data_IF_210452479779
#
_entry.id   IF_210452479779
#
_cell.length_a   1.000
_cell.length_b   1.000
_cell.length_c   1.000
_cell.angle_alpha   90.00
_cell.angle_beta   90.00
_cell.angle_gamma   90.00
#
_symmetry.space_group_name_H-M   'P 1'
#
loop_
_entity.id
_entity.type
_entity.pdbx_description
1 polymer ?
#
# COMPACT_ATOMS: atom_id res chain seq x y z
N UNK A 1 8.82 -48.32 -46.85
CA UNK A 1 8.47 -48.01 -44.76
C UNK A 1 8.07 -48.32 -44.45
N UNK A 2 8.18 -49.68 -43.89
CA UNK A 2 7.31 -50.37 -42.78
C UNK A 2 6.70 -49.60 -41.81
N UNK A 3 4.90 -49.95 -41.67
CA UNK A 3 3.93 -49.02 -40.76
C UNK A 3 4.33 -48.56 -39.67
N UNK A 4 5.45 -49.29 -38.88
CA UNK A 4 5.75 -49.82 -37.82
C UNK A 4 6.79 -48.30 -37.68
N UNK A 5 7.59 -47.81 -38.42
CA UNK A 5 8.61 -46.95 -38.56
C UNK A 5 7.68 -45.62 -38.46
N UNK A 6 6.59 -45.21 -39.17
CA UNK A 6 5.61 -44.53 -39.26
C UNK A 6 5.08 -43.87 -37.85
N UNK A 7 4.56 -45.10 -37.55
CA UNK A 7 4.04 -44.82 -36.17
C UNK A 7 4.95 -44.87 -34.49
N UNK A 8 6.07 -45.02 -34.47
CA UNK A 8 7.50 -44.90 -33.75
C UNK A 8 7.65 -43.43 -33.81
N UNK A 9 7.08 -42.85 -35.01
CA UNK A 9 8.01 -41.39 -35.27
C UNK A 9 7.01 -40.30 -34.90
N UNK A 10 5.45 -40.60 -35.12
CA UNK A 10 4.36 -40.34 -34.27
C UNK A 10 4.70 -39.73 -33.12
N UNK A 11 4.40 -41.03 -32.30
CA UNK A 11 5.09 -41.17 -30.64
C UNK A 11 5.99 -40.32 -30.42
N UNK A 12 6.80 -40.07 -31.06
CA UNK A 12 8.45 -39.54 -30.70
C UNK A 12 8.32 -37.56 -30.67
N UNK A 13 7.11 -37.35 -32.07
CA UNK A 13 6.76 -36.16 -32.06
C UNK A 13 6.03 -35.64 -31.19
N UNK A 14 4.67 -36.38 -30.75
CA UNK A 14 3.66 -36.39 -29.25
C UNK A 14 4.63 -35.71 -28.50
N UNK A 15 5.67 -37.45 -27.87
CA UNK A 15 6.69 -37.03 -26.87
C UNK A 15 7.20 -35.64 -26.82
N UNK A 16 7.97 -34.80 -27.78
CA UNK A 16 8.32 -33.93 -27.89
C UNK A 16 7.62 -32.57 -27.64
N UNK A 17 6.58 -32.95 -28.45
CA UNK A 17 5.34 -31.86 -28.49
C UNK A 17 5.10 -31.61 -26.64
N UNK A 18 4.75 -32.96 -26.15
CA UNK A 18 3.95 -32.44 -24.83
C UNK A 18 5.39 -32.39 -23.84
N UNK A 19 6.53 -32.38 -23.91
CA UNK A 19 7.61 -32.09 -23.59
C UNK A 19 7.87 -30.93 -23.71
N UNK A 20 7.51 -30.16 -25.35
CA UNK A 20 7.60 -28.82 -25.17
C UNK A 20 6.17 -27.71 -24.39
N UNK A 21 5.39 -28.64 -24.13
CA UNK A 21 4.15 -28.18 -23.84
C UNK A 21 4.07 -28.18 -21.61
N UNK A 22 5.25 -29.25 -21.18
CA UNK A 22 5.00 -29.22 -19.67
C UNK A 22 6.06 -28.02 -19.51
N UNK A 23 6.86 -27.17 -20.10
CA UNK A 23 7.83 -26.16 -20.27
C UNK A 23 6.75 -24.84 -20.05
N UNK A 24 5.39 -24.71 -19.85
CA UNK A 24 5.02 -23.37 -18.99
C UNK A 24 5.35 -22.86 -17.73
N UNK A 25 6.57 -22.63 -18.10
CA UNK A 25 7.33 -22.00 -16.92
C UNK A 25 6.42 -20.68 -16.21
N UNK A 26 6.21 -20.94 -15.30
CA UNK A 26 5.78 -19.90 -14.50
C UNK A 26 6.57 -18.86 -14.42
N UNK A 27 7.46 -18.11 -15.40
CA UNK A 27 8.26 -16.92 -15.37
C UNK A 27 7.65 -15.76 -14.64
N UNK A 28 7.44 -16.34 -13.40
CA UNK A 28 6.93 -15.23 -12.00
C UNK A 28 7.92 -13.96 -12.60
N UNK A 29 7.70 -13.23 -12.85
CA UNK A 29 8.47 -11.84 -13.49
C UNK A 29 7.86 -11.13 -11.80
N UNK A 30 8.95 -11.42 -10.64
CA UNK A 30 8.75 -10.62 -9.38
C UNK A 30 9.00 -9.08 -9.74
N UNK A 31 8.25 -8.52 -9.01
CA UNK A 31 8.68 -7.29 -8.60
C UNK A 31 8.46 -6.37 -7.17
N UNK A 32 9.55 -6.16 -6.50
CA UNK A 32 9.52 -5.69 -5.04
C UNK A 32 9.27 -4.53 -4.92
N UNK A 33 7.87 -4.08 -4.13
CA UNK A 33 7.24 -2.76 -3.81
C UNK A 33 8.17 -2.49 -2.51
N UNK A 34 8.84 -1.69 -2.43
CA UNK A 34 9.39 -0.92 -0.92
C UNK A 34 9.37 0.52 -1.21
N UNK A 35 8.65 1.49 -0.62
CA UNK A 35 8.14 2.64 -0.16
C UNK A 35 9.07 3.41 1.30
N UNK A 36 10.04 3.65 1.07
CA UNK A 36 9.82 5.27 2.48
C UNK A 36 8.76 5.75 3.13
N UNK A 37 8.33 6.04 4.06
CA UNK A 37 7.88 7.07 4.55
C UNK A 37 8.65 8.09 5.41
N UNK A 38 8.65 9.56 4.68
CA UNK A 38 9.20 10.55 5.71
C UNK A 38 8.25 11.35 6.63
N UNK A 39 8.74 10.99 7.88
CA UNK A 39 7.53 11.52 9.28
C UNK A 39 8.35 13.20 9.13
N UNK A 40 7.27 14.00 9.32
CA UNK A 40 7.50 15.42 9.58
C UNK A 40 8.13 15.60 11.32
N UNK A 41 9.60 15.88 10.55
CA UNK A 41 10.26 15.89 12.39
C UNK A 41 9.46 16.62 13.66
N UNK A 42 8.60 17.48 13.24
CA UNK A 42 8.35 18.35 14.70
C UNK A 42 6.60 18.31 15.08
N UNK A 43 6.23 16.74 14.23
CA UNK A 43 4.49 16.36 14.26
C UNK A 43 4.54 15.27 14.86
N UNK A 44 3.36 15.21 16.03
CA UNK A 44 2.90 13.79 16.68
C UNK A 44 1.90 13.27 15.42
N UNK A 45 2.61 12.79 14.29
CA UNK A 45 1.97 11.88 13.50
C UNK A 45 2.22 10.29 13.84
N UNK A 46 1.15 9.62 13.71
CA UNK A 46 1.41 8.32 14.05
C UNK A 46 0.95 7.46 12.84
N UNK A 47 1.54 5.94 12.43
CA UNK A 47 1.18 5.58 11.62
C UNK A 47 0.96 3.99 12.21
N UNK A 48 -0.82 3.51 11.83
CA UNK A 48 -0.79 2.16 12.26
C UNK A 48 -1.33 1.39 11.01
N UNK A 49 -0.70 -0.03 10.86
CA UNK A 49 -1.27 -0.73 10.23
C UNK A 49 -2.21 -1.42 9.97
N UNK A 50 -2.74 -1.44 8.71
CA UNK A 50 -4.10 -2.50 8.77
C UNK A 50 -3.69 -3.45 7.97
N UNK A 51 -3.75 -3.42 6.39
CA UNK A 51 -3.63 -4.69 5.54
C UNK A 51 -2.62 -5.28 5.86
N UNK A 52 -2.41 -6.64 5.36
CA UNK A 52 -1.08 -7.58 4.82
C UNK A 52 -1.10 -7.20 3.78
N UNK A 53 0.49 -7.49 3.52
CA UNK A 53 1.34 -7.50 1.88
C UNK A 53 0.69 -9.54 1.62
N UNK A 54 1.50 -9.38 0.29
CA UNK A 54 1.39 -10.49 -0.32
C UNK A 54 2.04 -11.80 0.48
N UNK A 55 3.07 -11.88 1.00
CA UNK A 55 3.82 -12.42 2.49
C UNK A 55 3.25 -12.57 3.51
N UNK A 56 1.90 -11.91 3.94
CA UNK A 56 1.02 -12.32 4.67
C UNK A 56 1.51 -11.15 6.03
N UNK A 57 2.82 -10.65 5.75
CA UNK A 57 3.24 -9.63 7.32
C UNK A 57 2.38 -7.81 6.63
N UNK A 58 1.90 -7.09 8.03
CA UNK A 58 1.42 -5.79 7.80
C UNK A 58 2.28 -5.45 6.28
N UNK A 59 1.49 -3.87 5.40
CA UNK A 59 1.80 -3.74 4.55
C UNK A 59 2.79 -2.88 5.28
N UNK A 60 2.14 -1.83 6.47
CA UNK A 60 3.02 -0.78 7.17
C UNK A 60 4.32 -1.19 7.90
N UNK A 61 5.59 -1.30 7.49
CA UNK A 61 7.03 -1.99 8.54
C UNK A 61 7.75 -1.16 8.82
N UNK A 62 8.35 -1.19 10.36
CA UNK A 62 9.67 -0.42 10.31
C UNK A 62 10.61 -1.61 10.28
N UNK A 63 11.91 -0.59 9.94
CA UNK A 63 12.61 -1.42 9.81
C UNK A 63 13.82 -1.47 11.17
N UNK A 64 13.82 -2.57 12.03
CA UNK A 64 14.00 -2.85 13.11
C UNK A 64 15.65 -2.27 13.45
N UNK A 65 16.44 -1.93 12.35
CA UNK A 65 17.95 -1.41 12.18
C UNK A 65 17.83 0.25 12.20
N UNK A 66 16.55 0.69 11.32
CA UNK A 66 17.38 1.98 10.78
C UNK A 66 16.21 3.06 11.54
N UNK A 67 14.96 2.77 12.40
CA UNK A 67 13.43 3.45 12.53
C UNK A 67 12.93 3.43 11.27
N UNK A 68 13.41 3.86 10.21
CA UNK A 68 12.76 4.21 8.89
C UNK A 68 11.27 3.54 8.62
N UNK A 69 10.48 3.96 8.43
CA UNK A 69 8.76 3.47 8.23
C UNK A 69 9.06 3.12 6.73
N UNK A 70 8.45 1.59 6.28
CA UNK A 70 8.62 1.75 4.84
C UNK A 70 6.80 1.07 4.92
N UNK A 71 6.79 1.45 3.90
CA UNK A 71 5.29 0.17 2.78
C UNK A 71 6.39 -0.87 2.25
N UNK A 72 6.19 -1.88 2.35
CA UNK A 72 6.09 -3.31 1.49
C UNK A 72 5.15 -3.96 1.45
N UNK A 73 4.81 -4.14 -0.02
CA UNK A 73 3.98 -4.99 -0.48
C UNK A 73 4.29 -6.18 -1.50
N UNK A 74 5.63 -6.67 -1.27
CA UNK A 74 5.83 -8.05 -1.23
C UNK A 74 6.22 -8.28 -2.59
N UNK A 75 5.96 -9.55 -3.18
CA UNK A 75 6.28 -9.77 -4.56
C UNK A 75 4.89 -9.77 -5.42
N UNK A 76 4.71 -9.05 -6.28
CA UNK A 76 4.10 -8.59 -7.72
C UNK A 76 4.53 -9.31 -9.13
N UNK A 77 3.40 -9.49 -9.54
CA UNK A 77 3.36 -10.02 -11.28
C UNK A 77 2.70 -9.22 -11.99
N UNK A 78 3.51 -9.01 -13.41
CA UNK A 78 2.93 -8.01 -14.18
C UNK A 78 1.38 -8.43 -14.68
N UNK A 79 0.70 -7.09 -15.02
CA UNK A 79 -0.81 -7.51 -15.20
C UNK A 79 -1.53 -7.59 -14.08
N UNK A 80 -1.13 -7.67 -12.60
CA UNK A 80 -1.83 -7.55 -11.34
C UNK A 80 -2.22 -6.02 -11.03
N UNK A 81 -3.65 -5.63 -11.03
CA UNK A 81 -4.19 -4.66 -10.00
C UNK A 81 -4.50 -5.34 -8.75
N UNK A 82 -3.47 -5.10 -7.77
CA UNK A 82 -3.96 -5.05 -6.04
C UNK A 82 -3.97 -3.81 -5.17
N UNK A 83 -5.56 -4.06 -4.72
CA UNK A 83 -5.84 -2.56 -3.45
C UNK A 83 -5.68 -3.53 -2.28
N UNK A 84 -5.26 -2.76 -1.57
CA UNK A 84 -5.22 -2.05 0.35
C UNK A 84 -6.07 -1.32 0.05
N UNK A 85 -7.44 -1.75 1.01
CA UNK A 85 -8.45 -0.63 1.34
C UNK A 85 -7.95 0.12 2.75
N UNK A 86 -7.39 -0.79 3.22
CA UNK A 86 -6.68 -0.43 4.36
C UNK A 86 -5.10 -0.64 4.95
N UNK A 87 -4.25 -0.38 3.95
CA UNK A 87 -2.59 -0.03 3.72
C UNK A 87 -2.09 -0.03 5.11
N UNK A 88 -2.81 0.75 5.62
CA UNK A 88 -2.08 1.72 7.12
C UNK A 88 -3.42 3.21 7.16
N UNK A 89 -3.81 3.21 8.14
CA UNK A 89 -4.25 4.59 9.20
C UNK A 89 -3.11 5.47 9.48
N UNK A 90 -3.39 6.82 9.22
CA UNK A 90 -2.43 8.42 9.54
C UNK A 90 -3.40 8.32 11.35
N UNK A 91 -2.95 8.71 12.24
CA UNK A 91 -3.08 9.50 13.23
C UNK A 91 -2.48 10.71 13.75
N UNK A 92 -3.47 11.44 14.20
CA UNK A 92 -2.84 12.48 15.12
C UNK A 92 -2.82 12.53 16.08
N UNK A 93 -1.50 12.84 16.66
CA UNK A 93 -1.37 12.78 18.58
C UNK A 93 -1.74 13.79 19.11
N UNK A 94 -1.67 15.05 18.26
CA UNK A 94 -1.62 16.58 18.79
C UNK A 94 -2.95 16.50 19.51
N UNK A 95 -2.61 17.86 20.43
CA UNK A 95 -3.98 17.74 20.87
C UNK A 95 -5.15 18.68 20.52
N UNK A 96 -4.30 19.27 18.96
CA UNK A 96 -5.36 19.96 18.00
C UNK A 96 -5.34 19.23 16.87
N UNK A 97 -6.35 19.98 16.32
CA UNK A 97 -6.47 19.16 14.49
C UNK A 97 -5.62 19.93 13.80
N UNK A 98 -5.12 18.87 13.03
CA UNK A 98 -4.49 18.75 12.08
C UNK A 98 -4.82 18.43 10.33
N UNK A 99 -4.85 19.45 9.14
CA UNK A 99 -5.11 19.08 7.87
C UNK A 99 -4.33 18.16 7.27
N UNK A 100 -3.97 16.79 6.36
CA UNK A 100 -3.56 16.57 5.63
C UNK A 100 -3.86 17.41 4.55
N UNK A 101 -2.28 17.97 3.75
CA UNK A 101 -2.73 19.12 2.38
C UNK A 101 -2.05 18.49 1.56
N UNK A 102 -1.42 17.58 1.81
CA UNK A 102 -0.41 17.00 0.04
C UNK A 102 -0.14 14.91 0.48
N UNK A 103 0.20 14.59 -0.58
CA UNK A 103 0.82 13.27 -0.91
C UNK A 103 1.69 13.23 -2.01
N UNK A 104 2.80 13.36 -1.76
CA UNK A 104 3.84 13.08 -3.17
C UNK A 104 4.69 12.26 -3.05
N UNK A 105 4.59 11.43 -3.53
CA UNK A 105 5.86 10.18 -4.39
C UNK A 105 7.00 10.52 -4.81
N UNK A 106 7.95 10.01 -5.05
CA UNK A 106 9.29 10.44 -5.19
C UNK A 106 9.83 8.77 -5.82
N UNK A 107 10.38 8.66 -7.09
CA UNK A 107 10.56 6.79 -7.31
C UNK A 107 11.85 6.98 -7.41
N UNK A 108 12.77 6.48 -6.30
CA UNK A 108 14.06 5.95 -6.68
C UNK A 108 14.46 4.84 -7.87
N UNK A 109 14.11 3.79 -7.67
CA UNK A 109 14.17 2.63 -9.24
C UNK A 109 12.90 2.14 -9.24
N UNK A 110 12.68 1.64 -10.29
CA UNK A 110 11.40 1.24 -11.03
C UNK A 110 10.45 2.21 -11.79
N UNK A 111 9.33 2.33 -12.60
CA UNK A 111 8.39 2.92 -12.84
C UNK A 111 6.83 3.49 -11.53
N UNK A 112 6.64 4.23 -11.17
CA UNK A 112 5.61 4.63 -10.44
C UNK A 112 4.10 4.22 -11.30
N UNK A 113 3.46 3.26 -10.05
CA UNK A 113 2.56 2.16 -10.49
C UNK A 113 1.28 2.64 -9.24
N UNK A 114 1.54 3.07 -8.06
CA UNK A 114 1.28 3.47 -7.01
C UNK A 114 -0.16 4.70 -7.64
N UNK A 115 -1.21 4.06 -6.95
CA UNK A 115 -2.10 4.82 -6.33
C UNK A 115 -2.62 5.08 -5.18
N UNK A 116 -2.98 6.16 -4.47
CA UNK A 116 -3.51 6.60 -3.31
C UNK A 116 -4.46 7.25 -2.61
N UNK A 117 -5.36 6.83 -2.12
CA UNK A 117 -6.42 7.71 -1.54
C UNK A 117 -6.30 8.14 -0.12
N UNK A 118 -6.86 9.18 0.48
CA UNK A 118 -7.37 9.04 2.17
C UNK A 118 -9.04 8.91 2.19
N UNK A 119 -9.34 7.84 2.61
CA UNK A 119 -10.77 7.54 2.30
C UNK A 119 -11.47 6.73 4.16
N UNK A 120 -12.70 6.91 4.08
CA UNK A 120 -12.84 6.34 5.67
C UNK A 120 -13.22 5.29 6.02
N UNK A 121 -13.68 4.43 4.76
CA UNK A 121 -14.29 3.21 5.57
C UNK A 121 -13.01 2.27 5.04
N UNK A 122 -12.45 1.15 5.85
CA UNK A 122 -11.46 0.62 5.64
C UNK A 122 -12.19 -1.21 5.11
N UNK A 123 -12.85 -0.88 4.86
CA UNK A 123 -13.54 -2.50 4.33
C UNK A 123 -14.21 -2.20 2.91
N UNK A 124 -14.77 -0.80 2.26
CA UNK A 124 -14.79 -0.47 1.13
C UNK A 124 -13.31 -0.06 0.37
N UNK A 125 -14.03 0.25 -1.07
CA UNK A 125 -12.78 0.50 -2.38
C UNK A 125 -13.46 1.92 -2.39
N UNK A 126 -12.39 3.01 -2.74
CA UNK A 126 -11.93 4.40 -3.09
C UNK A 126 -13.53 4.53 -3.63
N UNK A 127 -13.69 4.04 -5.04
CA UNK A 127 -14.30 4.31 -5.90
C UNK A 127 -16.02 4.02 -5.20
N UNK A 128 -15.97 3.54 -4.12
CA UNK A 128 -17.39 3.34 -3.21
C UNK A 128 -17.32 4.03 -1.89
N UNK A 129 -16.72 4.49 -2.11
CA UNK A 129 -16.57 5.39 -0.44
C UNK A 129 -16.66 6.83 -1.31
N UNK A 130 -17.60 7.28 -0.65
CA UNK A 130 -17.96 8.65 -0.81
C UNK A 130 -17.20 9.28 0.24
N UNK A 131 -16.58 9.30 1.09
CA UNK A 131 -16.01 9.80 1.74
C UNK A 131 -14.28 9.61 1.38
N UNK A 132 -14.15 9.23 0.17
CA UNK A 132 -12.43 8.88 -0.52
C UNK A 132 -12.00 10.21 -1.02
N UNK A 133 -10.92 10.63 -1.10
CA UNK A 133 -9.95 11.89 -1.55
C UNK A 133 -8.89 11.01 -2.01
N UNK A 134 -9.13 11.19 -3.73
CA UNK A 134 -7.63 10.81 -4.54
C UNK A 134 -6.86 11.32 -4.31
N UNK A 135 -5.44 11.14 -4.16
CA UNK A 135 -4.27 12.01 -3.45
C UNK A 135 -3.21 12.06 -4.86
N UNK A 136 -2.98 10.38 -4.82
CA UNK A 136 -1.77 10.14 -6.04
C UNK A 136 -1.95 9.15 -7.01
N UNK A 137 -1.60 9.61 -8.57
CA UNK A 137 -1.98 8.55 -9.64
C UNK A 137 -0.41 8.98 -10.51
N UNK A 138 0.09 7.39 -10.00
CA UNK A 138 0.82 6.82 -10.82
C UNK A 138 2.06 7.95 -11.65
N UNK A 139 2.69 8.83 -10.87
CA UNK A 139 3.73 9.39 -11.07
C UNK A 139 2.93 11.20 -11.14
N UNK A 140 1.61 11.11 -11.30
CA UNK A 140 0.98 12.36 -11.20
C UNK A 140 0.59 12.76 -9.68
N UNK A 141 0.66 13.96 -8.85
CA UNK A 141 -0.08 14.47 -7.95
C UNK A 141 -1.22 14.87 -8.61
N UNK A 142 -2.37 14.25 -7.85
CA UNK A 142 -3.53 14.77 -7.44
C UNK A 142 -4.86 15.52 -6.41
N UNK A 143 -3.64 15.64 -5.88
CA UNK A 143 -4.14 16.38 -4.34
C UNK A 143 -5.10 17.47 -4.94
N UNK A 144 -5.83 18.00 -4.24
CA UNK A 144 -6.55 19.27 -4.60
C UNK A 144 -5.79 20.59 -3.79
N UNK A 145 -5.05 21.16 -5.41
CA UNK A 145 -4.30 22.39 -5.45
C UNK A 145 -5.03 23.74 -4.12
N UNK A 146 -3.94 23.53 -3.44
CA UNK A 146 -4.16 24.26 -2.22
C UNK A 146 -5.66 24.74 -1.47
N UNK A 147 -5.47 22.70 -0.84
CA UNK A 147 -6.66 22.56 -0.15
C UNK A 147 -6.21 21.76 0.89
N UNK A 148 -7.39 20.96 1.72
CA UNK A 148 -7.02 20.49 2.70
C UNK A 148 -8.17 19.12 2.20
N UNK A 149 -6.97 18.28 2.33
CA UNK A 149 -7.67 16.95 1.87
C UNK A 149 -8.89 15.92 2.62
N UNK A 150 -7.76 16.38 4.23
CA UNK A 150 -8.98 15.62 5.05
C UNK A 150 -8.26 16.31 6.86
N UNK A 151 -9.04 16.34 7.17
CA UNK A 151 -9.11 17.20 8.74
C UNK A 151 -9.23 16.51 9.78
N UNK A 152 -7.60 15.49 10.40
CA UNK A 152 -7.76 14.91 11.88
C UNK A 152 -8.23 15.57 12.49
N UNK A 153 -8.88 15.54 13.80
CA UNK A 153 -9.52 15.68 14.80
C UNK A 153 -8.62 15.35 15.74
N UNK A 154 -8.34 16.57 17.27
CA UNK A 154 -7.60 16.27 18.23
C UNK A 154 -7.27 14.65 18.50
N UNK A 155 -6.21 14.49 18.84
CA UNK A 155 -5.71 13.34 19.49
C UNK A 155 -5.58 13.40 20.69
N UNK A 156 -5.03 12.48 21.34
CA UNK A 156 -4.42 11.80 23.08
C UNK A 156 -3.43 11.72 23.86
N UNK A 157 -2.55 11.63 22.68
CA UNK A 157 -1.05 11.71 22.34
C UNK A 157 -0.77 9.99 23.10
N UNK A 158 -2.04 9.23 23.52
CA UNK A 158 -1.37 7.91 23.67
C UNK A 158 -1.50 6.66 22.87
N UNK A 159 -0.21 6.40 22.46
CA UNK A 159 0.26 5.24 21.41
C UNK A 159 -0.59 4.05 21.20
N UNK A 160 -1.42 3.89 22.19
CA UNK A 160 -2.21 2.79 22.14
C UNK A 160 -3.35 2.44 21.68
N UNK A 161 -4.17 3.93 21.68
CA UNK A 161 -5.12 3.81 21.10
C UNK A 161 -5.51 4.80 19.53
N UNK A 162 -6.62 4.76 18.73
CA UNK A 162 -6.81 5.65 18.11
C UNK A 162 -8.24 5.89 18.06
N UNK A 163 -9.03 6.90 17.25
CA UNK A 163 -10.31 7.37 17.45
C UNK A 163 -10.64 8.00 19.24
N UNK A 164 -9.64 9.06 19.61
CA UNK A 164 -9.22 8.98 21.27
C UNK A 164 -9.31 7.18 21.88
N UNK A 165 -10.23 6.93 22.85
CA UNK A 165 -9.78 5.64 23.50
C UNK A 165 -10.52 4.47 22.57
N UNK A 166 -11.32 4.96 21.99
CA UNK A 166 -12.65 3.76 21.21
C UNK A 166 -11.57 2.48 20.54
N UNK A 167 -10.63 2.74 20.01
CA UNK A 167 -9.76 1.66 18.95
C UNK A 167 -8.17 1.64 19.56
N UNK A 168 -8.23 0.27 20.28
CA UNK A 168 -6.68 -0.06 20.45
C UNK A 168 -6.32 -0.30 19.25
N UNK A 169 -4.48 -0.12 19.61
CA UNK A 169 -3.76 -0.12 18.65
C UNK A 169 -2.65 -1.38 19.15
N UNK A 170 -2.44 -2.34 18.80
CA UNK A 170 -1.64 -3.57 19.37
C UNK A 170 -0.33 -2.99 18.87
N UNK A 171 1.22 -4.29 19.15
CA UNK A 171 2.22 -4.14 18.41
C UNK A 171 2.43 -5.38 17.68
N UNK A 172 2.57 -4.87 16.47
CA UNK A 172 3.16 -6.12 15.84
C UNK A 172 4.69 -6.26 16.25
N UNK A 173 5.01 -7.44 16.24
CA UNK A 173 6.12 -7.75 16.83
C UNK A 173 7.17 -8.16 15.25
N UNK A 174 6.47 -8.60 14.49
CA UNK A 174 6.95 -8.75 13.24
C UNK A 174 7.36 -7.55 12.51
N UNK A 175 6.43 -7.17 12.61
CA UNK A 175 6.54 -5.31 11.53
C UNK A 175 7.15 -4.74 12.16
N UNK A 176 7.25 -4.79 13.39
CA UNK A 176 7.66 -3.36 14.47
C UNK A 176 6.90 -2.18 14.18
N UNK A 177 5.87 -2.50 14.52
CA UNK A 177 4.88 -1.27 14.26
C UNK A 177 3.19 -1.41 14.86
N UNK A 178 2.85 -0.32 15.25
CA UNK A 178 1.53 -0.16 15.77
C UNK A 178 0.16 -0.67 14.79
N UNK A 179 -1.00 -1.86 15.13
CA UNK A 179 -1.37 -2.14 13.87
C UNK A 179 -3.21 -1.93 14.72
N UNK A 180 -4.20 -2.36 13.81
CA UNK A 180 -5.40 -2.54 14.56
C UNK A 180 -6.18 -3.55 13.12
N UNK A 181 -6.91 -4.10 13.81
CA UNK A 181 -7.80 -5.40 13.32
C UNK A 181 -8.97 -4.67 13.14
N UNK A 182 -9.57 -3.39 13.29
CA UNK A 182 -10.88 -2.71 14.06
C UNK A 182 -11.38 -1.78 12.68
N UNK A 183 -12.07 -1.94 12.20
CA UNK A 183 -12.61 -1.85 10.56
C UNK A 183 -13.69 -0.20 10.84
N UNK A 184 -13.63 0.01 12.05
CA UNK A 184 -14.39 1.40 11.91
C UNK A 184 -14.34 2.46 11.37
N UNK A 185 -15.42 3.39 10.47
CA UNK A 185 -14.92 4.58 9.59
C UNK A 185 -14.50 5.48 10.35
N UNK A 186 -13.49 5.93 9.67
CA UNK A 186 -13.19 7.12 10.23
C UNK A 186 -14.34 8.56 9.29
N UNK A 187 -14.61 9.52 10.21
CA UNK A 187 -15.31 10.65 9.83
C UNK A 187 -14.43 11.60 9.96
N UNK A 188 -14.22 12.79 8.90
CA UNK A 188 -13.21 13.93 8.57
C UNK A 188 -13.43 14.88 9.59
N UNK A 189 -12.73 15.22 9.79
CA UNK A 189 -13.32 17.11 11.16
C UNK A 189 -13.19 16.47 12.65
N UNK A 190 -13.87 14.89 12.63
CA UNK A 190 -14.38 14.26 13.77
C UNK A 190 -13.35 13.32 14.16
N UNK A 191 -12.64 12.65 13.52
CA UNK A 191 -12.30 11.13 14.23
C UNK A 191 -10.54 11.59 14.01
N UNK A 192 -9.44 11.31 15.09
CA UNK A 192 -8.21 11.97 15.03
C UNK A 192 -7.48 10.65 13.73
N UNK A 193 -7.85 10.24 12.95
CA UNK A 193 -7.39 9.05 12.17
C UNK A 193 -8.30 9.68 10.40
N UNK A 194 -7.54 8.74 9.60
CA UNK A 194 -7.66 8.37 8.20
C UNK A 194 -7.29 6.97 7.77
N UNK A 195 -8.04 6.37 7.08
CA UNK A 195 -7.33 5.49 6.31
C UNK A 195 -6.73 5.71 4.99
N UNK A 196 -5.62 4.68 4.33
CA UNK A 196 -4.68 5.36 3.03
C UNK A 196 -5.39 4.25 2.63
N UNK A 197 -5.65 3.82 1.62
CA UNK A 197 -6.16 2.96 0.56
C UNK A 197 -4.74 3.13 -0.58
N UNK A 198 -4.21 1.62 -0.93
CA UNK A 198 -3.10 2.24 -1.60
C UNK A 198 -3.23 0.77 -3.12
N UNK A 199 -3.16 1.35 -3.88
CA UNK A 199 -3.47 0.48 -5.48
C UNK A 199 -2.68 0.53 -6.40
N UNK A 200 -1.76 -0.66 -6.27
CA UNK A 200 -0.54 -1.09 -7.12
C UNK A 200 -1.39 -1.83 -8.54
N UNK A 201 -0.95 -0.70 -9.80
CA UNK A 201 -1.53 -1.29 -10.88
C UNK A 201 -0.33 -1.58 -11.83
N UNK A 202 0.45 -2.73 -12.15
CA UNK A 202 1.37 -3.39 -12.48
C UNK A 202 0.73 -3.67 -13.93
N UNK A 203 1.31 -3.17 -15.05
CA UNK A 203 0.84 -3.45 -16.47
C UNK A 203 1.91 -4.32 -17.22
N UNK A 204 1.43 -4.79 -17.81
CA UNK A 204 1.91 -6.44 -18.33
C UNK A 204 3.64 -6.04 -19.46
N UNK A 205 3.37 -4.61 -19.83
CA UNK A 205 4.81 -4.39 -20.10
C UNK A 205 6.35 -3.90 -18.82
N UNK A 206 5.11 -4.27 -17.72
CA UNK A 206 6.44 -3.55 -16.38
C UNK A 206 7.86 -4.25 -16.56
N UNK A 207 8.86 -3.73 -16.03
CA UNK A 207 10.24 -4.56 -16.24
C UNK A 207 10.16 -4.99 -14.93
N UNK A 208 10.99 -6.41 -14.47
CA UNK A 208 11.44 -7.08 -13.93
C UNK A 208 12.54 -6.34 -12.87
N UNK A 209 12.39 -6.02 -11.57
CA UNK A 209 13.55 -5.52 -10.85
C UNK A 209 12.36 -4.98 -9.41
N UNK A 210 13.36 -4.12 -9.26
CA UNK A 210 13.09 -3.26 -8.23
C UNK A 210 12.53 -2.49 -8.12
N UNK A 211 10.67 -1.60 -6.90
CA UNK A 211 10.46 -0.79 -7.47
C UNK A 211 10.26 0.13 -5.88
N UNK A 212 10.85 0.62 -6.09
CA UNK A 212 11.47 1.71 -4.85
C UNK A 212 11.44 3.13 -4.63
N UNK A 213 10.87 4.15 -3.94
CA UNK A 213 10.45 5.45 -3.75
C UNK A 213 10.30 6.14 -2.54
N UNK A 214 9.92 7.02 -2.01
CA UNK A 214 9.70 7.82 -0.94
C UNK A 214 8.14 8.34 -1.18
N UNK A 215 7.11 7.85 -0.20
CA UNK A 215 5.85 8.72 0.31
C UNK A 215 6.00 9.42 0.79
N UNK A 216 5.79 11.23 0.56
CA UNK A 216 5.79 12.42 1.54
C UNK A 216 4.12 12.66 2.17
N UNK A 217 4.08 12.66 2.92
CA UNK A 217 2.95 13.46 3.85
C UNK A 217 3.05 14.72 4.16
N UNK A 218 2.71 15.61 3.43
CA UNK A 218 2.22 17.06 4.43
C UNK A 218 1.44 17.44 5.07
N UNK A 219 1.42 18.45 6.16
CA UNK A 219 0.70 18.45 7.12
C UNK A 219 0.36 19.98 7.45
N UNK A 220 -0.19 20.71 7.70
CA UNK A 220 -0.67 21.86 8.36
C UNK A 220 -1.75 21.92 9.80
N UNK A 221 -0.89 22.89 10.40
CA UNK A 221 -1.88 22.75 11.74
C UNK A 221 -3.18 24.17 11.40
N UNK A 222 -4.27 23.07 11.86
CA UNK A 222 -5.45 24.43 12.19
C UNK A 222 -4.83 25.00 12.75
N UNK A 223 -4.66 27.06 12.36
CA UNK A 223 -4.15 28.03 13.25
C UNK A 223 -4.96 28.26 14.23
N UNK A 224 -5.38 28.11 15.54
CA UNK A 224 -6.70 29.01 16.62
C UNK A 224 -6.48 29.96 16.71
#
# INVERSE_FOLDING_TARGET
MTGMRKKLLLITVAMVAVSAVVATQYARATLNYTYNINHPSNGFIRFVGGDNATDGIRVLRADATNVTLQLDFGEMTVGINKTYTAAFAIVNEENFSVNITDIEVTTTSGADYLQIWLHGDPTLKAENDASSVFMWNKGTDVTAGDGTAWVLGAGNSDPSNMDGTNIATGWDTTAQVRYTENTTVAINSTDDYVWVQISIDVPNSASTGQYTGTITFDFEATTH
#
